data_IF_543865319842
#
_entry.id   IF_543865319842
#
_cell.length_a   1.000
_cell.length_b   1.000
_cell.length_c   1.000
_cell.angle_alpha   90.00
_cell.angle_beta   90.00
_cell.angle_gamma   90.00
#
_symmetry.space_group_name_H-M   'P 1'
#
loop_
_entity.id
_entity.type
_entity.pdbx_description
1 polymer ?
#
# COMPACT_ATOMS: atom_id res chain seq x y z
N UNK A 1 -8.77 2.12 18.24
CA UNK A 1 -8.31 2.24 17.36
C UNK A 1 -9.12 1.49 16.11
N UNK A 2 -9.70 0.98 15.14
CA UNK A 2 -10.17 0.69 14.24
C UNK A 2 -8.98 -0.09 13.60
N UNK A 3 -9.22 -1.25 13.05
CA UNK A 3 -8.24 -2.37 12.18
C UNK A 3 -7.49 -1.29 10.96
N UNK A 4 -8.63 -0.02 10.52
CA UNK A 4 -7.27 0.42 9.00
C UNK A 4 -6.58 1.22 9.95
N UNK A 5 -6.66 2.07 11.10
CA UNK A 5 -6.08 3.02 11.81
C UNK A 5 -4.72 2.06 12.31
N UNK A 6 -4.91 0.97 12.82
CA UNK A 6 -3.54 0.12 13.13
C UNK A 6 -2.49 0.13 11.79
N UNK A 7 -3.45 -0.87 11.24
CA UNK A 7 -2.51 -0.80 9.21
C UNK A 7 -1.59 0.13 9.33
N UNK A 8 -2.64 1.65 9.24
CA UNK A 8 -1.84 2.34 8.80
C UNK A 8 -0.54 3.18 9.70
N UNK A 9 -0.92 3.24 11.48
CA UNK A 9 0.06 3.24 12.56
C UNK A 9 1.34 1.91 11.97
N UNK A 10 1.48 0.68 11.76
CA UNK A 10 2.06 -0.14 11.46
C UNK A 10 2.93 0.12 10.00
N UNK A 11 2.15 1.16 8.67
CA UNK A 11 2.90 1.30 7.97
C UNK A 11 3.81 2.43 8.10
N UNK A 12 3.38 3.32 8.61
CA UNK A 12 4.05 4.27 9.24
C UNK A 12 5.63 3.99 9.95
N UNK A 13 5.28 2.65 10.42
CA UNK A 13 6.49 2.28 11.39
C UNK A 13 7.69 1.65 10.58
N UNK A 14 7.48 1.67 8.99
CA UNK A 14 8.31 1.03 7.74
C UNK A 14 9.18 -0.07 8.05
N UNK A 15 7.82 -0.90 8.58
CA UNK A 15 8.44 -2.47 8.95
C UNK A 15 9.43 -2.88 7.41
N UNK A 16 10.47 -3.67 7.63
CA UNK A 16 11.34 -4.53 6.05
C UNK A 16 9.97 -5.11 5.58
N UNK A 17 9.21 -5.52 5.70
CA UNK A 17 8.15 -6.03 4.43
C UNK A 17 6.76 -5.98 5.72
N UNK A 18 5.54 -6.04 4.44
CA UNK A 18 3.87 -5.87 4.79
C UNK A 18 3.59 -6.72 4.33
N UNK A 19 2.37 -7.41 4.46
CA UNK A 19 1.35 -8.67 4.00
C UNK A 19 0.71 -7.62 2.44
N UNK A 20 0.46 -8.24 1.45
CA UNK A 20 0.45 -7.60 0.07
C UNK A 20 -1.44 -7.15 0.88
N UNK A 21 -2.48 -8.26 1.45
CA UNK A 21 -3.50 -7.58 1.96
C UNK A 21 -3.72 -6.56 2.70
N UNK A 22 -2.65 -6.54 3.49
CA UNK A 22 -2.88 -5.62 4.60
C UNK A 22 -2.77 -4.07 3.62
N UNK A 23 -1.53 -3.79 3.14
CA UNK A 23 -1.45 -3.12 1.74
C UNK A 23 -2.63 -2.64 0.83
N UNK A 24 -3.44 -3.75 0.46
CA UNK A 24 -4.18 -3.26 -0.43
C UNK A 24 -5.34 -2.88 0.66
N UNK A 25 -5.77 -3.42 1.62
CA UNK A 25 -6.93 -2.72 2.52
C UNK A 25 -6.43 -1.17 2.81
N UNK A 26 -4.95 -1.28 3.04
CA UNK A 26 -5.01 0.59 2.99
C UNK A 26 -5.10 1.14 1.48
N UNK A 27 -4.33 0.57 0.82
CA UNK A 27 -5.23 1.86 -0.56
C UNK A 27 -6.65 1.72 -1.22
N UNK A 28 -7.39 0.89 -0.72
CA UNK A 28 -8.63 0.42 -0.86
C UNK A 28 -9.54 1.74 0.05
N UNK A 29 -8.89 2.01 1.35
CA UNK A 29 -9.57 2.59 2.11
C UNK A 29 -9.41 4.46 1.82
N UNK A 30 -8.12 4.32 0.90
CA UNK A 30 -7.79 5.35 0.16
C UNK A 30 -8.51 6.20 -1.13
N UNK A 31 -9.65 4.97 -1.73
CA UNK A 31 -10.24 4.92 -2.82
C UNK A 31 -9.02 4.76 -3.98
N UNK A 32 -8.11 4.08 -3.63
CA UNK A 32 -7.14 3.50 -4.90
C UNK A 32 -7.76 2.06 -5.06
N UNK A 33 -8.21 1.68 -6.08
CA UNK A 33 -8.43 0.34 -6.56
C UNK A 33 -7.47 -0.12 -7.49
N UNK A 34 -7.70 -1.54 -7.15
CA UNK A 34 -7.03 -2.51 -8.19
C UNK A 34 -7.48 -2.68 -9.50
N UNK A 35 -6.84 -2.52 -10.64
CA UNK A 35 -7.06 -2.41 -12.22
C UNK A 35 -6.55 -3.62 -13.03
N UNK A 36 -5.30 -3.76 -12.49
CA UNK A 36 -4.40 -4.67 -12.99
C UNK A 36 -4.01 -5.57 -12.08
N UNK A 37 -3.86 -7.52 -12.35
CA UNK A 37 -2.91 -8.00 -11.64
C UNK A 37 -2.17 -8.78 -12.76
N UNK A 38 -0.84 -8.65 -13.16
CA UNK A 38 -0.18 -9.95 -13.58
C UNK A 38 1.25 -10.37 -13.10
N UNK A 39 1.10 -11.66 -12.47
CA UNK A 39 1.97 -12.63 -11.64
C UNK A 39 2.41 -11.63 -10.06
N UNK A 40 3.40 -11.52 -10.27
CA UNK A 40 3.55 -10.42 -8.75
C UNK A 40 3.28 -9.14 -8.74
N UNK A 41 3.18 -8.85 -10.06
CA UNK A 41 2.71 -7.08 -10.28
C UNK A 41 1.03 -6.79 -10.22
N UNK A 42 1.39 -5.89 -9.15
CA UNK A 42 -0.38 -5.76 -9.11
C UNK A 42 -0.70 -4.01 -9.09
N UNK A 43 -1.56 -2.98 -10.13
CA UNK A 43 -1.40 -1.94 -10.71
C UNK A 43 -2.92 -1.31 -9.64
N UNK A 44 -2.53 0.16 -8.76
CA UNK A 44 -3.62 0.38 -8.41
C UNK A 44 -3.59 1.61 -8.99
N UNK A 45 -5.17 2.60 -9.10
CA UNK A 45 -5.34 3.52 -9.57
C UNK A 45 -6.47 3.89 -9.03
N UNK A 46 -6.57 5.99 -8.94
CA UNK A 46 -7.26 6.22 -8.26
C UNK A 46 -7.72 6.80 -9.44
N UNK A 47 -9.31 7.73 -8.93
CA UNK A 47 -10.10 8.33 -9.68
C UNK A 47 -9.16 9.61 -10.01
N UNK A 48 -8.59 10.41 -9.48
CA UNK A 48 -7.85 11.54 -9.81
C UNK A 48 -6.62 11.09 -10.44
N UNK A 49 -6.20 10.47 -11.06
CA UNK A 49 -5.21 9.86 -12.18
C UNK A 49 -4.03 9.53 -11.46
N UNK A 50 -4.10 9.14 -10.13
CA UNK A 50 -2.54 8.48 -9.34
C UNK A 50 -2.63 7.59 -9.65
N UNK A 51 -1.26 6.37 -9.63
CA UNK A 51 -1.35 5.13 -10.23
C UNK A 51 -0.03 4.59 -9.39
N UNK A 52 0.06 3.42 -8.92
CA UNK A 52 1.08 2.48 -8.40
C UNK A 52 1.11 1.29 -8.79
N UNK A 53 2.05 0.69 -8.84
CA UNK A 53 2.78 -0.83 -9.05
C UNK A 53 3.02 -1.33 -7.99
N UNK A 54 2.47 -2.29 -7.30
CA UNK A 54 3.07 -2.97 -5.81
C UNK A 54 3.07 -4.68 -6.46
N UNK A 55 4.66 -4.38 -6.23
CA UNK A 55 4.76 -6.21 -6.34
C UNK A 55 4.72 -6.90 -5.11
N UNK A 56 4.20 -8.05 -5.26
CA UNK A 56 4.04 -9.44 -4.37
C UNK A 56 5.87 -10.15 -4.32
N UNK A 57 6.38 -10.42 -3.21
CA UNK A 57 7.16 -11.10 -3.01
C UNK A 57 6.83 -12.72 -2.71
N UNK A 58 7.26 -13.27 -3.39
CA UNK A 58 6.62 -15.05 -3.06
C UNK A 58 5.27 -14.80 -3.17
N UNK A 59 4.58 -14.02 -3.60
CA UNK A 59 2.82 -14.02 -3.74
C UNK A 59 2.43 -13.17 -2.47
N UNK A 60 3.12 -12.62 -1.65
CA UNK A 60 2.63 -12.71 -0.46
C UNK A 60 2.68 -11.24 0.56
N UNK A 61 4.33 -10.99 0.19
CA UNK A 61 4.39 -9.74 1.15
C UNK A 61 5.36 -8.49 -0.24
N UNK A 62 4.79 -7.37 0.29
CA UNK A 62 5.63 -6.18 -0.18
C UNK A 62 7.32 -6.00 0.54
N UNK A 63 7.64 -5.40 -0.37
CA UNK A 63 9.16 -4.89 0.51
C UNK A 63 8.78 -3.39 1.23
N UNK A 64 10.00 -2.78 1.80
CA UNK A 64 10.00 -1.80 2.31
C UNK A 64 10.11 -0.26 1.50
N UNK A 65 10.83 -0.65 0.36
CA UNK A 65 10.83 0.48 -0.87
C UNK A 65 9.62 0.87 -1.38
N UNK A 66 8.52 0.08 -1.73
CA UNK A 66 7.76 0.26 -2.06
C UNK A 66 6.50 0.74 -0.78
N UNK A 67 6.88 0.53 0.58
CA UNK A 67 6.25 0.97 1.92
C UNK A 67 5.94 2.28 1.72
N UNK A 68 8.08 2.93 1.39
CA UNK A 68 8.17 4.16 1.33
C UNK A 68 6.87 4.68 0.14
N UNK A 69 7.26 4.63 -0.96
CA UNK A 69 6.59 4.82 -2.06
C UNK A 69 5.02 4.92 -1.73
N UNK A 70 4.34 4.43 -0.87
CA UNK A 70 3.09 4.04 -0.67
C UNK A 70 2.59 5.27 0.01
N UNK A 71 3.57 5.38 1.53
CA UNK A 71 3.61 6.48 2.37
C UNK A 71 3.02 8.00 2.11
N UNK A 72 4.36 7.71 0.47
CA UNK A 72 4.32 9.14 -0.12
C UNK A 72 3.31 9.67 -0.51
N UNK A 73 2.56 8.39 -1.94
CA UNK A 73 1.62 8.43 -2.26
C UNK A 73 0.06 8.85 -1.81
N UNK A 74 -0.03 7.52 -1.02
CA UNK A 74 -0.87 8.36 0.84
C UNK A 74 -0.78 10.24 1.18
N UNK A 75 0.31 10.66 0.77
CA UNK A 75 0.31 11.93 1.65
C UNK A 75 0.94 11.78 3.24
N UNK A 76 1.43 10.44 3.53
CA UNK A 76 1.03 10.30 5.09
C UNK A 76 2.15 10.82 5.94
N UNK A 77 3.12 11.59 5.22
CA UNK A 77 4.46 11.86 5.56
C UNK A 77 4.40 13.19 6.93
N UNK A 78 3.18 13.80 6.31
CA UNK A 78 3.05 14.69 8.01
C UNK A 78 2.60 14.52 9.26
N UNK A 79 2.38 12.75 9.05
CA UNK A 79 1.30 12.35 10.24
C UNK A 79 2.06 11.31 11.80
N UNK A 80 3.77 12.24 11.06
CA UNK A 80 4.15 11.56 11.90
C UNK A 80 4.89 12.90 13.36
#
# INVERSE_FOLDING_TARGET
MSKIQKLIKFLLSQPPEIQFEDVKQILEAFEFLEVRSTGSHHIFRHEDGRMQTIPKKGGQKVKKVYIKQIIKLLKLESIN
#
